data_IF_581164662641
#
_entry.id   IF_581164662641
#
_cell.length_a   1.000
_cell.length_b   1.000
_cell.length_c   1.000
_cell.angle_alpha   90.00
_cell.angle_beta   90.00
_cell.angle_gamma   90.00
#
_symmetry.space_group_name_H-M   'P 1'
#
loop_
_entity.id
_entity.type
_entity.pdbx_description
1 polymer ?
#
# COMPACT_ATOMS: atom_id res chain seq x y z
N UNK A 1 -21.68 -10.61 -18.35
CA UNK A 1 -21.62 -9.50 -17.72
C UNK A 1 -19.65 -9.20 -16.84
N UNK A 2 -19.11 -9.05 -18.40
CA UNK A 2 -17.70 -8.98 -18.58
C UNK A 2 -16.53 -9.79 -17.82
N UNK A 3 -17.48 -11.31 -16.92
CA UNK A 3 -16.66 -12.30 -16.39
C UNK A 3 -14.70 -12.61 -16.90
N UNK A 4 -14.24 -12.74 -16.50
CA UNK A 4 -12.58 -12.85 -17.33
C UNK A 4 -12.05 -13.80 -15.76
N UNK A 5 -11.26 -15.01 -16.33
CA UNK A 5 -9.77 -15.30 -15.08
C UNK A 5 -8.79 -14.61 -15.28
N UNK A 6 -8.73 -13.20 -15.93
CA UNK A 6 -7.12 -12.85 -16.57
C UNK A 6 -7.67 -11.04 -16.74
N UNK A 7 -6.30 -10.34 -16.22
CA UNK A 7 -7.09 -9.19 -16.36
C UNK A 7 -7.04 -8.20 -17.36
N UNK A 8 -6.94 -8.85 -18.83
CA UNK A 8 -7.24 -8.63 -19.64
C UNK A 8 -6.60 -7.49 -20.35
N UNK A 9 -5.76 -6.80 -20.27
CA UNK A 9 -4.29 -5.79 -20.44
C UNK A 9 -3.52 -6.28 -20.95
N UNK A 10 -2.46 -5.62 -21.14
CA UNK A 10 -1.00 -6.07 -22.00
C UNK A 10 -0.22 -7.06 -21.26
N UNK A 11 -0.90 -7.07 -19.89
CA UNK A 11 0.02 -8.13 -18.78
C UNK A 11 -1.42 -9.04 -18.30
N UNK A 12 -1.70 -9.96 -19.36
CA UNK A 12 -3.08 -10.80 -19.10
C UNK A 12 -2.98 -11.83 -18.05
N UNK A 13 -2.42 -11.40 -16.82
CA UNK A 13 -2.55 -12.27 -15.48
C UNK A 13 -3.75 -12.76 -15.19
N UNK A 14 -3.09 -13.97 -14.52
CA UNK A 14 -4.49 -14.85 -13.43
C UNK A 14 -5.15 -14.15 -12.63
N UNK A 15 -6.45 -14.00 -12.16
CA UNK A 15 -7.61 -13.05 -11.46
C UNK A 15 -8.52 -13.82 -10.57
N UNK A 16 -8.49 -14.13 -9.26
CA UNK A 16 -8.89 -15.13 -8.64
C UNK A 16 -10.41 -14.13 -8.64
N UNK A 17 -11.46 -14.48 -9.24
CA UNK A 17 -12.95 -13.83 -9.25
C UNK A 17 -13.94 -14.91 -9.41
N UNK A 18 -13.37 -16.33 -9.90
CA UNK A 18 -14.35 -17.50 -9.56
C UNK A 18 -15.72 -17.50 -8.26
N UNK A 19 -14.92 -17.01 -7.36
CA UNK A 19 -16.14 -17.22 -6.32
C UNK A 19 -17.22 -16.10 -6.48
N UNK A 20 -17.16 -15.24 -6.92
CA UNK A 20 -18.16 -14.18 -7.64
C UNK A 20 -19.01 -15.05 -8.67
N UNK A 21 -18.53 -15.70 -9.61
CA UNK A 21 -18.95 -16.51 -10.66
C UNK A 21 -20.06 -17.79 -10.18
N UNK A 22 -19.58 -18.14 -9.10
CA UNK A 22 -20.43 -19.55 -8.07
C UNK A 22 -20.87 -18.70 -7.29
N UNK A 23 -21.24 -17.94 -6.76
CA UNK A 23 -22.32 -17.29 -6.31
C UNK A 23 -23.34 -16.23 -7.05
N UNK A 24 -23.17 -16.09 -8.11
CA UNK A 24 -24.11 -15.92 -9.15
C UNK A 24 -24.70 -17.07 -9.87
N UNK A 25 -24.47 -18.12 -10.03
CA UNK A 25 -25.19 -19.36 -9.95
C UNK A 25 -25.95 -19.85 -9.22
N UNK A 26 -25.64 -19.64 -7.97
CA UNK A 26 -26.12 -20.23 -6.73
C UNK A 26 -27.70 -18.70 -6.36
N UNK A 27 -27.16 -18.04 -6.75
CA UNK A 27 -27.75 -16.76 -6.87
C UNK A 27 -29.64 -16.89 -7.28
N UNK A 28 -29.13 -17.64 -8.56
CA UNK A 28 -30.52 -18.24 -9.71
C UNK A 28 -30.76 -19.50 -9.28
N UNK A 29 -29.94 -20.02 -8.66
CA UNK A 29 -30.49 -21.75 -8.15
C UNK A 29 -31.19 -21.22 -6.84
N UNK A 30 -31.18 -20.51 -6.40
CA UNK A 30 -32.21 -20.28 -4.69
C UNK A 30 -33.30 -19.35 -5.17
N UNK A 31 -33.01 -18.30 -6.46
CA UNK A 31 -34.04 -17.73 -7.08
C UNK A 31 -34.32 -16.12 -6.24
N UNK A 32 -33.12 -15.99 -5.59
CA UNK A 32 -32.62 -14.74 -5.01
C UNK A 32 -33.75 -13.78 -5.79
N UNK A 33 -34.22 -12.78 -4.50
CA UNK A 33 -35.27 -12.00 -5.77
C UNK A 33 -34.03 -10.52 -5.81
N UNK A 34 -34.68 -9.91 -7.19
CA UNK A 34 -33.52 -9.34 -8.09
C UNK A 34 -33.21 -8.21 -7.72
N UNK A 35 -34.12 -7.48 -6.78
CA UNK A 35 -33.73 -6.15 -6.05
C UNK A 35 -32.56 -6.46 -4.97
N UNK A 36 -32.68 -7.79 -4.57
CA UNK A 36 -31.50 -8.16 -2.74
C UNK A 36 -30.03 -8.83 -4.18
N UNK A 37 -30.78 -9.23 -5.29
CA UNK A 37 -29.29 -9.55 -6.43
C UNK A 37 -28.63 -8.86 -6.87
N UNK A 38 -29.15 -7.68 -7.25
CA UNK A 38 -29.01 -6.37 -8.08
C UNK A 38 -27.76 -5.27 -6.46
N UNK A 39 -28.83 -5.20 -5.32
CA UNK A 39 -28.04 -4.06 -3.97
C UNK A 39 -27.18 -5.02 -3.47
N UNK A 40 -26.75 -6.26 -3.37
CA UNK A 40 -25.51 -6.85 -2.96
C UNK A 40 -24.73 -6.86 -3.74
N UNK A 41 -24.14 -6.99 -5.25
CA UNK A 41 -23.37 -6.89 -5.93
C UNK A 41 -22.79 -5.28 -6.67
N UNK A 42 -23.67 -4.32 -5.70
CA UNK A 42 -23.67 -2.54 -5.76
C UNK A 42 -22.79 -2.74 -4.66
N UNK A 43 -23.61 -3.02 -3.72
CA UNK A 43 -23.60 -2.08 -2.29
C UNK A 43 -23.36 -3.26 -1.39
N UNK A 44 -22.98 -4.34 -1.22
CA UNK A 44 -23.37 -5.53 0.03
C UNK A 44 -22.23 -4.75 1.21
N UNK A 45 -21.21 -4.36 0.35
CA UNK A 45 -19.94 -3.80 1.61
C UNK A 45 -20.65 -2.79 2.41
N UNK A 46 -21.43 -2.30 1.76
CA UNK A 46 -22.13 -1.49 3.07
C UNK A 46 -23.35 -1.57 3.86
N UNK A 47 -23.77 -2.98 3.74
CA UNK A 47 -24.52 -3.11 4.53
C UNK A 47 -24.11 -3.40 6.40
N UNK A 48 -24.99 -3.03 7.09
CA UNK A 48 -24.51 -2.98 8.60
C UNK A 48 -23.97 -4.62 8.86
N UNK A 49 -22.77 -4.80 9.25
CA UNK A 49 -22.42 -5.82 9.92
C UNK A 49 -22.24 -6.72 8.41
N UNK A 50 -21.84 -6.30 7.72
CA UNK A 50 -21.71 -7.10 6.62
C UNK A 50 -20.74 -8.67 6.37
N UNK A 51 -21.12 -9.50 6.07
CA UNK A 51 -20.40 -11.00 6.12
C UNK A 51 -19.91 -10.80 4.68
N UNK A 52 -18.69 -12.19 4.94
CA UNK A 52 -18.12 -12.56 3.41
C UNK A 52 -19.21 -13.16 2.03
N UNK A 53 -20.25 -13.59 2.53
CA UNK A 53 -20.91 -14.07 1.49
C UNK A 53 -21.88 -12.56 1.06
N UNK A 54 -21.96 -11.82 1.73
CA UNK A 54 -22.70 -9.99 1.10
C UNK A 54 -21.84 -9.44 0.57
N UNK A 55 -20.49 -9.51 1.05
CA UNK A 55 -19.44 -8.62 0.19
C UNK A 55 -19.01 -9.05 -0.86
N UNK A 56 -18.52 -10.52 -1.14
CA UNK A 56 -18.25 -11.06 -2.32
C UNK A 56 -19.00 -10.94 -3.56
N UNK A 57 -20.76 -10.54 -3.42
CA UNK A 57 -20.86 -9.78 -4.78
C UNK A 57 -20.42 -9.21 -5.20
N UNK A 58 -20.12 -8.15 -4.54
CA UNK A 58 -19.24 -6.71 -4.85
C UNK A 58 -17.86 -6.62 -5.85
N UNK A 59 -17.74 -8.20 -5.67
CA UNK A 59 -16.76 -8.35 -7.03
C UNK A 59 -17.48 -7.75 -8.48
N UNK A 60 -18.12 -7.87 -8.94
CA UNK A 60 -18.84 -7.14 -10.05
C UNK A 60 -18.41 -6.10 -10.55
N UNK A 61 -18.10 -4.60 -9.03
CA UNK A 61 -17.41 -3.51 -9.41
C UNK A 61 -15.82 -3.79 -9.87
N UNK A 62 -15.41 -4.90 -9.70
CA UNK A 62 -13.86 -5.56 -9.86
C UNK A 62 -13.59 -6.35 -11.18
N UNK A 63 -14.34 -6.39 -11.75
CA UNK A 63 -14.45 -6.98 -13.20
C UNK A 63 -13.86 -6.16 -14.55
N UNK A 64 -13.76 -4.76 -14.17
CA UNK A 64 -13.17 -4.06 -15.20
C UNK A 64 -11.59 -4.65 -15.29
N UNK A 65 -11.21 -4.38 -16.84
CA UNK A 65 -9.61 -4.77 -16.94
C UNK A 65 -8.87 -3.68 -16.19
N UNK A 66 -7.62 -4.14 -15.77
CA UNK A 66 -6.45 -3.43 -15.17
C UNK A 66 -5.53 -3.41 -15.31
N UNK A 67 -4.86 -2.01 -15.41
CA UNK A 67 -3.73 -1.51 -16.07
C UNK A 67 -2.53 -2.00 -15.30
N UNK A 68 -1.07 -2.72 -15.79
CA UNK A 68 -0.43 -2.80 -15.04
C UNK A 68 0.73 -2.66 -16.00
N UNK A 69 1.12 -1.58 -17.02
CA UNK A 69 2.36 -0.97 -17.51
C UNK A 69 2.78 0.43 -16.87
N UNK A 70 3.98 0.13 -16.24
CA UNK A 70 4.67 1.63 -16.42
C UNK A 70 4.74 2.57 -17.46
N UNK A 71 4.73 4.31 -16.74
CA UNK A 71 4.68 5.29 -17.93
C UNK A 71 2.73 5.26 -18.28
N UNK A 72 2.21 4.97 -17.72
CA UNK A 72 1.11 5.54 -17.60
C UNK A 72 0.45 6.17 -16.50
N UNK A 73 -0.39 6.96 -16.67
CA UNK A 73 -0.94 8.14 -15.90
C UNK A 73 -2.09 7.26 -15.04
N UNK A 74 -1.67 7.12 -13.75
CA UNK A 74 -2.45 6.34 -13.28
C UNK A 74 -4.05 6.82 -12.91
N UNK A 75 -4.47 8.62 -12.80
CA UNK A 75 -5.78 8.89 -12.79
C UNK A 75 -6.49 8.71 -13.96
N UNK A 76 -5.89 8.60 -15.02
CA UNK A 76 -6.54 8.41 -16.25
C UNK A 76 -7.07 6.92 -16.13
N UNK A 77 -6.46 6.07 -16.04
CA UNK A 77 -6.91 4.18 -15.61
C UNK A 77 -7.76 4.50 -14.82
N UNK A 78 -7.75 4.63 -13.75
CA UNK A 78 -9.05 4.99 -12.24
C UNK A 78 -10.39 5.68 -12.89
N UNK A 79 -10.01 6.54 -13.99
CA UNK A 79 -11.14 7.24 -14.66
C UNK A 79 -11.91 6.27 -15.21
N UNK A 80 -11.06 5.79 -16.28
CA UNK A 80 -11.52 4.45 -17.11
C UNK A 80 -11.99 3.14 -16.64
N UNK A 81 -11.42 2.80 -15.26
CA UNK A 81 -12.40 2.47 -14.45
C UNK A 81 -13.70 2.38 -13.81
N UNK A 82 -13.98 3.59 -13.69
CA UNK A 82 -15.23 4.23 -13.05
C UNK A 82 -15.92 4.47 -14.39
N UNK A 83 -15.61 4.35 -15.73
CA UNK A 83 -16.25 4.67 -16.36
C UNK A 83 -17.15 3.57 -17.10
N UNK A 84 -15.75 2.73 -17.32
CA UNK A 84 -16.65 1.11 -16.90
C UNK A 84 -17.37 0.30 -16.23
N UNK A 85 -17.92 0.41 -14.97
CA UNK A 85 -18.44 0.46 -14.15
C UNK A 85 -19.72 0.82 -14.43
N UNK A 86 -19.93 2.35 -14.62
CA UNK A 86 -20.98 2.76 -14.75
C UNK A 86 -21.50 2.41 -16.22
N UNK A 87 -21.33 1.98 -17.12
CA UNK A 87 -21.48 1.85 -18.82
C UNK A 87 -22.18 -0.15 -18.57
N UNK A 88 -20.86 -0.74 -17.78
CA UNK A 88 -21.89 -2.05 -17.26
C UNK A 88 -22.70 -1.93 -16.27
N UNK A 89 -22.99 -1.65 -15.35
CA UNK A 89 -24.48 -1.45 -14.12
C UNK A 89 -25.40 -0.71 -15.16
N UNK A 90 -25.32 -0.23 -16.51
CA UNK A 90 -26.44 0.57 -17.13
C UNK A 90 -26.49 -0.83 -18.44
N UNK A 91 -25.89 -1.42 -18.86
CA UNK A 91 -25.98 -2.53 -19.74
C UNK A 91 -26.53 -3.90 -19.27
N UNK A 92 -26.11 -4.38 -17.83
CA UNK A 92 -26.32 -5.35 -17.14
C UNK A 92 -27.43 -5.42 -16.23
N UNK A 93 -28.02 -4.26 -15.69
CA UNK A 93 -29.02 -4.02 -15.11
C UNK A 93 -30.49 -3.31 -15.39
N UNK A 94 -29.59 -2.39 -16.53
CA UNK A 94 -31.06 -1.10 -16.91
C UNK A 94 -30.93 -1.79 -18.71
N UNK A 95 -30.79 -2.33 -19.17
CA UNK A 95 -30.22 -2.39 -20.33
C UNK A 95 -30.27 -1.07 -21.54
N UNK A 96 -29.70 -0.59 -21.17
CA UNK A 96 -29.31 0.83 -21.58
C UNK A 96 -27.72 0.88 -21.87
N UNK A 97 -27.11 1.90 -23.15
CA UNK A 97 -26.00 2.17 -23.04
C UNK A 97 -26.02 3.44 -23.09
N UNK A 98 -24.93 3.67 -22.09
CA UNK A 98 -24.49 4.95 -21.71
C UNK A 98 -23.39 5.76 -22.35
N UNK A 99 -22.63 5.13 -22.56
CA UNK A 99 -21.30 5.50 -23.14
C UNK A 99 -21.37 6.69 -24.53
N UNK A 100 -22.51 7.13 -25.10
CA UNK A 100 -22.72 8.22 -25.58
C UNK A 100 -23.03 9.41 -24.82
N UNK A 101 -23.11 8.89 -23.55
CA UNK A 101 -23.77 10.38 -22.37
C UNK A 101 -22.35 10.85 -21.45
N UNK A 102 -21.67 10.07 -21.91
CA UNK A 102 -19.96 10.09 -21.05
C UNK A 102 -19.37 11.56 -21.85
N UNK A 103 -19.93 11.84 -23.44
CA UNK A 103 -19.70 13.08 -23.99
C UNK A 103 -20.77 14.45 -23.81
N UNK A 104 -21.82 13.58 -24.54
CA UNK A 104 -23.19 14.58 -24.72
C UNK A 104 -24.15 13.93 -24.16
N UNK A 105 -25.37 14.25 -24.56
CA UNK A 105 -26.88 14.26 -23.65
C UNK A 105 -26.87 13.36 -24.88
N UNK A 106 -27.46 12.05 -24.59
CA UNK A 106 -27.48 10.34 -25.67
C UNK A 106 -28.88 10.80 -26.38
N UNK A 107 -28.00 10.35 -27.49
CA UNK A 107 -29.17 11.04 -29.20
C UNK A 107 -30.51 10.51 -29.21
N UNK A 108 -30.77 9.10 -28.61
CA UNK A 108 -31.92 8.44 -28.09
C UNK A 108 -32.59 8.06 -27.10
N UNK A 109 -32.14 7.71 -26.14
CA UNK A 109 -32.70 7.67 -24.73
C UNK A 109 -32.69 9.02 -24.14
N UNK A 110 -33.26 9.20 -23.06
CA UNK A 110 -33.67 10.24 -21.94
C UNK A 110 -32.49 10.19 -21.19
N UNK A 111 -31.64 10.08 -21.64
CA UNK A 111 -30.16 10.29 -20.72
C UNK A 111 -29.41 11.51 -20.74
N UNK A 112 -29.63 11.67 -20.06
CA UNK A 112 -28.26 13.71 -20.23
C UNK A 112 -26.79 13.31 -19.66
N UNK A 113 -25.99 14.44 -20.22
CA UNK A 113 -24.62 13.90 -19.69
C UNK A 113 -24.42 14.30 -18.16
N UNK A 114 -25.52 15.15 -17.63
CA UNK A 114 -25.48 15.46 -15.89
C UNK A 114 -25.68 13.95 -15.55
N UNK A 115 -26.97 13.37 -16.05
CA UNK A 115 -27.54 11.77 -15.26
C UNK A 115 -26.13 11.29 -15.34
N UNK A 116 -25.60 11.07 -16.55
CA UNK A 116 -24.26 10.30 -16.54
C UNK A 116 -23.04 10.12 -15.43
N UNK A 117 -23.06 11.93 -14.84
CA UNK A 117 -22.08 11.81 -13.85
C UNK A 117 -22.59 11.75 -12.60
N UNK A 118 -23.75 11.81 -12.67
CA UNK A 118 -23.96 11.51 -11.08
C UNK A 118 -24.22 9.98 -11.08
N UNK A 119 -24.33 9.34 -11.98
CA UNK A 119 -24.56 7.52 -11.93
C UNK A 119 -22.63 7.11 -11.37
N UNK A 120 -22.34 8.24 -12.32
CA UNK A 120 -20.59 8.16 -12.77
C UNK A 120 -19.94 8.52 -10.81
N UNK A 121 -20.43 9.16 -10.63
CA UNK A 121 -20.00 9.50 -9.07
C UNK A 121 -20.28 8.13 -7.80
N UNK A 122 -21.02 7.67 -8.08
CA UNK A 122 -21.25 6.47 -7.67
C UNK A 122 -20.30 5.50 -7.10
N UNK A 123 -19.76 5.51 -8.37
CA UNK A 123 -18.43 4.52 -8.05
C UNK A 123 -16.89 5.50 -8.23
N UNK A 124 -17.22 6.97 -7.99
CA UNK A 124 -16.29 7.12 -8.09
C UNK A 124 -15.51 7.65 -6.39
N UNK A 125 -15.98 6.97 -6.00
CA UNK A 125 -15.64 6.56 -4.24
C UNK A 125 -14.91 5.75 -3.76
N UNK A 126 -14.63 4.42 -4.51
CA UNK A 126 -13.83 3.54 -4.66
C UNK A 126 -12.56 3.49 -4.25
N UNK A 127 -11.88 3.26 -2.93
CA UNK A 127 -10.41 3.22 -3.10
C UNK A 127 -9.31 2.29 -4.08
N UNK A 128 -9.44 3.01 -4.91
CA UNK A 128 -8.57 1.94 -5.63
C UNK A 128 -7.45 2.65 -6.05
N UNK A 129 -6.40 2.46 -7.13
CA UNK A 129 -5.14 2.85 -7.99
C UNK A 129 -5.42 2.17 -9.53
N UNK A 130 -5.14 3.11 -10.27
CA UNK A 130 -5.89 2.89 -11.53
C UNK A 130 -4.35 2.50 -12.85
N UNK A 131 -2.91 2.55 -11.76
CA UNK A 131 -2.30 1.49 -12.09
C UNK A 131 -1.33 0.46 -11.07
N UNK A 132 -1.46 -0.79 -11.19
CA UNK A 132 -1.50 -1.34 -10.51
C UNK A 132 0.34 -2.23 -11.21
N UNK A 133 0.96 -2.69 -10.18
CA UNK A 133 2.66 -2.37 -9.85
C UNK A 133 3.06 -3.97 -10.89
N UNK A 134 3.36 -3.89 -11.95
CA UNK A 134 3.93 -4.72 -12.97
C UNK A 134 4.52 -6.12 -12.28
N UNK A 135 5.32 -6.05 -11.40
CA UNK A 135 6.09 -6.84 -10.52
C UNK A 135 5.83 -7.88 -9.50
N UNK A 136 4.28 -7.78 -9.32
CA UNK A 136 4.06 -8.15 -7.99
C UNK A 136 2.52 -9.33 -8.30
N UNK A 137 3.26 -10.38 -7.51
CA UNK A 137 1.62 -11.10 -7.95
C UNK A 137 0.39 -10.70 -6.92
N UNK A 138 0.69 -9.59 -6.25
CA UNK A 138 -0.71 -9.17 -5.16
C UNK A 138 -1.56 -9.25 -5.75
N UNK A 139 -2.92 -9.43 -5.65
CA UNK A 139 -4.17 -9.64 -5.82
C UNK A 139 -4.24 -7.37 -5.97
N UNK A 140 -5.17 -6.73 -6.84
CA UNK A 140 -5.41 -5.57 -6.29
C UNK A 140 -6.58 -5.02 -5.46
N UNK A 141 -6.53 -4.31 -4.86
CA UNK A 141 -7.06 -3.73 -3.43
C UNK A 141 -8.25 -2.78 -3.94
N UNK A 142 -9.46 -2.78 -3.28
CA UNK A 142 -9.68 -3.68 -2.16
C UNK A 142 -9.89 -5.02 -2.56
N UNK A 143 -9.47 -5.89 -1.68
CA UNK A 143 -9.21 -7.48 -1.92
C UNK A 143 -10.35 -7.93 -0.31
N UNK A 144 -10.88 -9.11 -0.66
CA UNK A 144 -12.15 -10.36 0.39
C UNK A 144 -10.83 -11.25 0.59
N UNK A 145 -10.29 -11.82 1.53
CA UNK A 145 -10.10 -13.13 1.98
C UNK A 145 -11.16 -13.72 2.30
N UNK A 146 -11.60 -14.69 0.99
CA UNK A 146 -12.78 -15.43 0.85
C UNK A 146 -12.11 -16.84 1.43
N UNK A 147 -12.11 -17.26 2.81
CA UNK A 147 -11.78 -18.48 2.77
C UNK A 147 -12.47 -19.12 3.86
N UNK A 148 -12.62 -21.10 3.62
CA UNK A 148 -13.40 -21.92 4.16
C UNK A 148 -13.36 -21.43 5.52
N UNK A 149 -14.55 -22.06 6.53
CA UNK A 149 -14.35 -21.43 7.94
C UNK A 149 -13.32 -22.36 8.66
N UNK A 150 -13.17 -23.83 8.16
CA UNK A 150 -11.91 -24.11 8.90
C UNK A 150 -10.38 -23.23 8.57
N UNK A 151 -10.25 -22.71 7.54
CA UNK A 151 -9.16 -21.66 8.15
C UNK A 151 -9.82 -20.62 8.67
N UNK A 152 -10.47 -19.81 7.97
CA UNK A 152 -11.25 -18.49 9.23
C UNK A 152 -11.18 -18.89 10.65
N UNK A 153 -11.28 -20.10 11.25
CA UNK A 153 -11.08 -20.58 12.71
C UNK A 153 -9.42 -20.59 13.11
N UNK A 154 -8.72 -21.37 12.31
CA UNK A 154 -7.06 -21.30 12.40
C UNK A 154 -6.83 -19.69 12.37
N UNK A 155 -7.31 -19.20 11.41
CA UNK A 155 -6.89 -17.37 11.47
C UNK A 155 -7.45 -16.50 12.74
N UNK A 156 -8.36 -17.17 13.28
CA UNK A 156 -8.74 -16.98 14.36
C UNK A 156 -7.64 -16.59 15.81
N UNK A 157 -7.64 -18.53 15.86
CA UNK A 157 -7.20 -18.90 16.80
C UNK A 157 -5.51 -18.41 16.90
N UNK A 158 -5.10 -17.83 15.39
CA UNK A 158 -3.61 -17.10 15.39
C UNK A 158 -3.71 -16.19 15.80
N UNK A 159 -4.74 -15.11 15.15
CA UNK A 159 -5.08 -14.03 15.80
C UNK A 159 -5.31 -13.81 17.61
N UNK A 160 -5.79 -14.67 18.17
CA UNK A 160 -5.97 -14.34 19.32
C UNK A 160 -4.55 -14.98 19.97
N UNK A 161 -3.52 -15.94 20.04
CA UNK A 161 -2.60 -16.23 20.38
C UNK A 161 -1.16 -15.02 19.85
N UNK A 162 -1.25 -13.94 19.19
CA UNK A 162 -0.42 -12.67 18.95
C UNK A 162 -0.90 -11.86 19.50
N UNK A 163 -2.62 -11.15 19.82
CA UNK A 163 -3.08 -10.17 20.93
C UNK A 163 -2.64 -11.33 22.71
N UNK A 164 -2.58 -12.09 22.88
CA UNK A 164 -1.82 -12.92 23.98
C UNK A 164 -0.51 -12.56 24.05
N UNK A 165 0.34 -12.92 23.34
CA UNK A 165 1.51 -12.09 23.52
C UNK A 165 1.79 -10.65 23.45
N UNK A 166 1.09 -9.92 22.81
CA UNK A 166 1.32 -8.95 22.43
C UNK A 166 0.82 -8.27 23.96
N UNK A 167 -0.04 -8.54 24.59
CA UNK A 167 -0.26 -8.16 26.18
C UNK A 167 0.88 -8.80 27.38
N UNK A 168 1.32 -9.88 26.71
CA UNK A 168 2.60 -10.10 27.61
C UNK A 168 3.84 -9.38 27.59
N UNK A 169 3.78 -9.03 26.46
CA UNK A 169 5.10 -8.31 26.04
C UNK A 169 5.06 -6.85 26.18
N UNK A 170 3.57 -6.23 26.43
CA UNK A 170 3.81 -5.01 26.86
C UNK A 170 4.03 -4.49 28.41
N UNK A 171 3.93 -5.65 29.11
CA UNK A 171 3.89 -5.91 30.76
C UNK A 171 5.80 -5.87 30.43
N UNK A 172 6.54 -6.59 29.77
CA UNK A 172 8.01 -6.50 29.77
C UNK A 172 8.57 -5.35 30.22
N UNK A 173 8.92 -4.25 29.41
CA UNK A 173 9.07 -2.56 29.93
C UNK A 173 9.30 -2.43 31.33
N UNK A 174 7.55 -2.78 32.06
CA UNK A 174 7.41 -1.94 33.40
C UNK A 174 8.44 -3.04 34.36
N UNK A 175 8.42 -4.24 33.95
CA UNK A 175 9.36 -5.17 35.07
C UNK A 175 10.33 -5.18 34.90
N UNK A 176 10.87 -4.76 34.20
CA UNK A 176 12.07 -4.34 33.27
C UNK A 176 12.83 -3.13 33.83
N UNK A 177 12.36 -2.37 34.36
CA UNK A 177 13.00 -0.84 34.45
C UNK A 177 14.00 -0.49 35.19
N UNK A 178 13.85 -1.44 36.34
CA UNK A 178 14.67 -1.28 37.29
C UNK A 178 16.16 -2.05 36.55
N UNK A 179 16.14 -3.11 35.69
CA UNK A 179 17.34 -3.57 35.13
C UNK A 179 18.18 -2.02 33.90
N UNK A 180 16.78 -1.78 33.49
CA UNK A 180 17.26 -0.56 32.65
C UNK A 180 18.39 0.82 32.83
N UNK A 181 16.98 1.17 34.20
CA UNK A 181 17.73 1.63 35.40
C UNK A 181 19.28 1.63 35.41
N UNK A 182 19.37 0.46 35.98
CA UNK A 182 20.88 -0.06 36.14
C UNK A 182 21.65 -0.24 35.10
N UNK A 183 21.36 -0.55 34.10
CA UNK A 183 22.13 -0.33 32.49
C UNK A 183 22.40 1.14 32.50
N UNK A 184 21.51 1.59 32.60
CA UNK A 184 22.02 3.00 32.47
C UNK A 184 23.11 3.97 32.83
N UNK A 185 23.34 3.83 34.29
CA UNK A 185 24.19 4.21 35.06
C UNK A 185 25.83 3.41 34.58
N UNK A 186 25.56 1.67 34.26
CA UNK A 186 27.38 1.30 33.90
C UNK A 186 27.15 0.85 32.50
N UNK A 187 26.29 1.63 31.44
CA UNK A 187 26.73 1.01 29.94
C UNK A 187 27.93 1.92 29.81
N UNK A 188 29.04 1.15 28.79
CA UNK A 188 29.65 1.85 28.30
C UNK A 188 29.66 2.74 27.29
N UNK A 189 31.03 3.78 27.27
CA UNK A 189 30.52 5.07 26.37
C UNK A 189 30.13 5.10 24.68
N UNK A 190 30.61 4.10 24.38
CA UNK A 190 30.41 3.18 22.93
C UNK A 190 29.38 1.93 23.12
N UNK A 191 28.67 1.28 23.38
CA UNK A 191 27.69 -0.06 23.49
C UNK A 191 27.86 -0.70 22.46
N UNK A 192 28.52 -2.01 22.24
CA UNK A 192 28.14 -2.70 20.94
C UNK A 192 26.67 -2.75 20.81
N UNK A 193 26.21 -2.39 19.23
CA UNK A 193 24.67 -2.75 18.85
C UNK A 193 24.23 -4.18 18.73
N UNK A 194 23.29 -4.62 19.22
CA UNK A 194 23.52 -5.82 19.09
C UNK A 194 22.92 -6.25 17.78
N UNK A 195 23.43 -7.01 16.80
CA UNK A 195 22.74 -7.63 15.24
C UNK A 195 22.93 -6.22 14.18
N UNK A 196 24.17 -5.28 14.58
CA UNK A 196 24.54 -4.64 13.74
C UNK A 196 24.97 -5.26 12.84
N UNK A 197 24.20 -4.97 10.95
CA UNK A 197 24.60 -5.94 9.78
C UNK A 197 25.43 -4.64 8.97
N UNK A 198 25.91 -4.02 9.35
CA UNK A 198 26.48 -2.91 8.58
C UNK A 198 26.38 -1.39 9.45
N UNK A 199 27.16 -0.77 8.93
CA UNK A 199 27.97 0.72 9.60
C UNK A 199 28.98 1.18 8.33
N UNK A 200 28.33 2.44 7.95
CA UNK A 200 29.08 3.74 6.98
C UNK A 200 29.16 4.64 7.72
N UNK A 201 31.08 5.14 7.98
CA UNK A 201 31.39 6.38 7.97
C UNK A 201 31.92 7.22 7.75
N UNK A 202 31.79 6.62 6.01
CA UNK A 202 32.42 7.55 5.20
C UNK A 202 34.04 7.67 4.94
N UNK A 203 34.70 7.48 5.65
CA UNK A 203 35.88 7.47 5.49
C UNK A 203 36.48 7.34 4.54
N UNK A 204 36.69 6.21 3.66
CA UNK A 204 36.87 5.63 3.26
C UNK A 204 36.43 6.29 1.30
N UNK A 205 35.27 7.19 1.28
CA UNK A 205 34.69 7.84 0.16
C UNK A 205 35.35 9.13 -0.22
N UNK A 206 36.58 8.46 -1.59
CA UNK A 206 37.33 9.46 -2.28
C UNK A 206 36.39 10.48 -3.13
N UNK A 207 34.99 10.49 -2.78
CA UNK A 207 34.66 11.30 -3.82
C UNK A 207 33.77 11.46 -5.03
N UNK A 208 33.57 12.02 -6.15
CA UNK A 208 32.87 11.68 -7.02
C UNK A 208 31.27 12.41 -7.32
N UNK A 209 30.47 12.52 -8.18
CA UNK A 209 29.40 13.19 -8.04
C UNK A 209 28.82 13.52 -6.95
N UNK A 210 28.99 12.36 -5.75
CA UNK A 210 28.44 12.03 -4.26
C UNK A 210 29.76 12.46 -4.00
N UNK A 211 29.74 13.94 -3.39
CA UNK A 211 30.84 14.45 -2.74
C UNK A 211 31.50 14.31 -1.24
N UNK A 212 32.42 13.67 -0.65
CA UNK A 212 33.14 13.56 0.69
C UNK A 212 32.80 15.03 0.75
N UNK A 213 32.20 15.19 2.27
CA UNK A 213 32.20 16.42 2.81
C UNK A 213 32.24 16.09 4.65
N UNK A 214 32.14 16.77 5.45
CA UNK A 214 32.77 16.71 6.86
C UNK A 214 30.97 16.46 7.68
N UNK A 215 31.15 15.49 8.17
CA UNK A 215 30.33 15.18 8.78
C UNK A 215 29.79 15.20 10.35
N UNK A 216 29.24 14.62 11.04
CA UNK A 216 28.93 14.95 12.87
C UNK A 216 30.18 14.29 13.53
N UNK A 217 30.60 13.35 12.80
CA UNK A 217 31.73 12.49 13.07
C UNK A 217 32.36 12.36 12.11
N UNK A 218 34.09 12.65 12.17
CA UNK A 218 34.82 12.30 10.59
C UNK A 218 34.08 13.20 9.25
N UNK A 219 33.92 12.57 8.49
CA UNK A 219 33.37 12.50 7.19
C UNK A 219 31.63 12.12 6.56
N UNK A 220 30.86 12.56 6.02
CA UNK A 220 29.71 12.37 5.64
C UNK A 220 29.32 12.54 3.80
N UNK A 221 28.62 12.24 3.40
CA UNK A 221 28.26 12.32 2.10
C UNK A 221 27.50 13.12 1.41
N UNK A 222 27.44 13.23 0.55
CA UNK A 222 26.70 14.99 0.25
C UNK A 222 25.94 14.04 -1.28
N UNK A 223 24.81 13.26 -1.44
CA UNK A 223 24.47 12.94 -2.85
C UNK A 223 23.98 14.34 -3.52
N UNK A 224 24.46 13.82 -4.30
CA UNK A 224 23.60 14.56 -5.87
C UNK A 224 22.34 14.07 -6.05
N UNK A 225 21.95 13.33 -5.94
CA UNK A 225 20.74 13.19 -6.70
C UNK A 225 20.46 12.06 -7.80
N UNK A 226 22.07 12.25 -8.14
CA UNK A 226 21.90 11.32 -9.87
C UNK A 226 23.04 10.12 -9.65
N UNK A 227 23.81 9.97 -8.90
CA UNK A 227 24.51 8.98 -8.33
C UNK A 227 24.16 8.27 -7.37
N UNK A 228 23.74 6.97 -7.08
CA UNK A 228 23.28 6.38 -6.13
C UNK A 228 24.98 6.07 -5.10
N UNK A 229 24.72 5.62 -3.86
CA UNK A 229 25.81 5.03 -3.01
C UNK A 229 25.04 3.77 -2.52
N UNK A 230 25.83 2.38 -3.19
CA UNK A 230 25.31 0.92 -2.16
C UNK A 230 25.22 0.58 -1.45
N UNK A 231 24.88 0.10 -0.74
CA UNK A 231 24.77 -0.67 0.60
C UNK A 231 24.38 -2.06 0.34
N UNK A 232 25.78 -3.18 1.04
CA UNK A 232 25.51 -4.32 0.44
C UNK A 232 24.15 -5.26 0.98
N UNK A 233 24.23 -4.61 2.69
CA UNK A 233 23.22 -5.45 3.61
C UNK A 233 21.51 -4.77 3.46
N UNK A 234 21.26 -5.12 4.09
CA UNK A 234 19.86 -4.73 4.16
C UNK A 234 18.07 -5.01 3.26
N UNK A 235 18.95 -6.67 2.91
CA UNK A 235 17.32 -7.60 2.70
C UNK A 235 16.44 -8.02 3.20
N UNK A 236 15.98 -7.15 4.26
CA UNK A 236 14.76 -7.49 4.79
C UNK A 236 13.36 -8.10 4.62
N UNK A 237 13.16 -9.32 5.67
CA UNK A 237 11.56 -9.69 4.99
C UNK A 237 10.88 -9.17 5.61
N UNK A 238 9.09 -9.20 5.63
CA UNK A 238 8.10 -8.68 5.96
C UNK A 238 7.78 -8.56 7.19
N UNK A 239 8.22 -9.75 7.85
CA UNK A 239 8.34 -10.47 9.32
C UNK A 239 9.67 -10.00 10.04
N UNK A 240 11.01 -9.36 9.63
CA UNK A 240 12.08 -9.21 10.02
C UNK A 240 11.90 -8.41 10.79
N UNK A 241 12.55 -7.92 12.01
CA UNK A 241 12.74 -6.67 13.10
C UNK A 241 14.05 -6.34 12.55
N UNK A 242 13.58 -4.64 12.23
CA UNK A 242 15.25 -4.35 12.22
C UNK A 242 15.40 -2.95 12.20
N UNK A 243 16.08 -1.93 12.09
CA UNK A 243 16.29 -0.51 12.59
C UNK A 243 17.53 -0.18 11.42
N UNK A 244 17.13 1.59 11.35
CA UNK A 244 17.86 1.80 10.35
C UNK A 244 18.28 3.48 11.58
N UNK A 245 19.78 3.69 11.73
CA UNK A 245 19.98 4.40 11.88
C UNK A 245 21.13 5.92 11.62
N UNK A 246 20.88 7.07 10.79
CA UNK A 246 21.53 8.05 10.39
C UNK A 246 21.32 8.98 10.61
N UNK A 247 22.69 10.23 10.92
CA UNK A 247 22.80 11.43 10.77
C UNK A 247 22.38 11.71 9.28
N UNK A 248 21.44 12.84 9.23
CA UNK A 248 21.62 13.79 7.86
C UNK A 248 21.30 15.20 7.58
N UNK A 249 22.01 15.88 6.89
CA UNK A 249 21.37 17.30 6.46
C UNK A 249 20.57 17.65 5.85
N UNK A 250 19.37 17.71 5.62
CA UNK A 250 18.91 18.78 4.36
C UNK A 250 19.64 20.30 4.08
N UNK A 251 19.96 20.61 2.75
CA UNK A 251 20.37 22.29 2.79
C UNK A 251 18.91 22.80 2.64
N UNK A 252 17.76 22.34 2.31
CA UNK A 252 16.70 23.08 1.93
C UNK A 252 15.54 22.43 2.13
N UNK A 253 14.10 22.90 1.93
CA UNK A 253 13.35 21.56 1.90
C UNK A 253 12.69 21.55 0.52
N UNK A 254 12.36 19.94 0.07
CA UNK A 254 12.36 19.19 -1.06
C UNK A 254 11.00 18.74 -0.94
N UNK A 255 10.63 19.31 -2.48
CA UNK A 255 9.18 18.19 -2.41
C UNK A 255 9.22 17.15 -2.41
N UNK A 256 10.09 16.41 -3.01
CA UNK A 256 10.56 14.94 -3.32
C UNK A 256 11.87 14.85 -2.83
N UNK A 257 12.86 14.28 -2.32
CA UNK A 257 13.91 14.09 -1.78
C UNK A 257 14.02 11.96 -1.66
N UNK A 258 14.81 11.31 -2.17
CA UNK A 258 14.74 9.57 -1.72
C UNK A 258 16.47 9.85 -0.82
N UNK A 259 16.26 9.56 0.39
CA UNK A 259 17.65 10.04 1.39
C UNK A 259 17.94 8.09 1.30
N UNK A 260 16.84 7.19 1.20
CA UNK A 260 17.50 5.72 1.26
C UNK A 260 16.13 5.06 0.29
N UNK A 261 16.40 3.79 -0.33
CA UNK A 261 15.77 2.71 -0.90
C UNK A 261 16.12 1.29 -1.08
N UNK A 262 15.17 0.59 -0.87
CA UNK A 262 15.69 -0.94 -1.16
C UNK A 262 14.30 -1.17 -1.94
N UNK A 263 14.28 -0.81 -3.21
CA UNK A 263 13.11 -1.48 -3.84
C UNK A 263 13.13 -1.73 -5.59
N UNK A 264 12.17 -2.50 -5.96
CA UNK A 264 12.43 -2.64 -7.01
C UNK A 264 11.54 -2.36 -8.12
N UNK A 265 11.72 -0.81 -8.40
CA UNK A 265 11.04 -0.59 -9.81
C UNK A 265 11.26 1.05 -10.20
N UNK A 266 11.12 0.87 -11.63
CA UNK A 266 11.66 2.08 -11.98
C UNK A 266 10.71 3.22 -12.74
N UNK A 267 9.29 3.00 -11.95
CA UNK A 267 8.02 3.72 -11.81
C UNK A 267 7.52 4.24 -10.75
N UNK A 268 7.03 5.30 -10.98
CA UNK A 268 6.29 6.42 -9.73
C UNK A 268 5.24 5.54 -8.73
N UNK A 269 5.28 4.36 -9.54
CA UNK A 269 4.20 3.42 -8.77
C UNK A 269 4.88 2.78 -7.33
N UNK A 270 4.48 3.01 -6.30
CA UNK A 270 4.97 2.26 -5.18
C UNK A 270 5.90 1.01 -5.07
N UNK A 271 7.10 0.96 -5.31
CA UNK A 271 7.88 -0.29 -5.70
C UNK A 271 7.63 -1.00 -4.07
N UNK A 272 7.58 -2.18 -4.47
CA UNK A 272 7.76 -3.20 -3.24
C UNK A 272 8.97 -3.18 -2.84
N UNK A 273 9.70 -3.17 -1.63
CA UNK A 273 10.25 -3.14 -0.48
C UNK A 273 10.63 -1.68 0.20
N UNK A 274 11.13 -1.07 0.73
CA UNK A 274 11.34 -0.07 2.02
C UNK A 274 12.05 1.39 1.07
N UNK A 275 11.20 2.73 1.49
CA UNK A 275 12.08 3.57 1.64
C UNK A 275 11.62 4.73 2.56
N UNK A 276 12.95 5.32 2.57
CA UNK A 276 12.73 6.76 3.52
C UNK A 276 12.97 7.68 2.80
N UNK A 277 12.03 8.70 2.36
CA UNK A 277 11.81 10.05 1.85
C UNK A 277 11.72 11.35 2.34
N UNK A 278 12.36 12.36 2.27
CA UNK A 278 11.90 13.81 2.59
C UNK A 278 10.86 14.34 1.73
N UNK A 279 9.25 14.28 2.14
CA UNK A 279 8.17 14.61 1.38
C UNK A 279 7.69 16.29 1.71
N UNK A 280 7.45 17.31 1.01
CA UNK A 280 7.41 18.39 1.62
C UNK A 280 7.59 19.14 2.77
N UNK A 281 8.79 18.46 3.28
CA UNK A 281 9.64 19.20 4.04
C UNK A 281 9.77 18.14 4.99
N UNK A 282 8.84 16.84 4.86
CA UNK A 282 8.67 15.74 6.58
C UNK A 282 9.38 14.72 6.18
N UNK A 283 9.83 14.23 7.29
CA UNK A 283 10.44 12.77 6.47
C UNK A 283 9.26 11.51 6.59
N UNK A 284 8.70 10.35 5.17
CA UNK A 284 7.99 9.53 5.36
C UNK A 284 8.92 8.24 5.21
N UNK A 285 8.04 7.06 5.96
CA UNK A 285 9.17 6.21 5.94
C UNK A 285 7.94 5.32 5.18
N UNK A 286 8.52 3.82 4.27
CA UNK A 286 7.26 2.92 3.89
C UNK A 286 7.68 1.47 3.85
N UNK A 287 7.01 0.73 4.07
CA UNK A 287 7.28 -0.55 3.67
C UNK A 287 6.02 -0.66 2.90
N UNK A 288 6.41 -1.46 1.21
CA UNK A 288 5.71 -1.17 0.55
C UNK A 288 5.49 -2.79 -0.16
N UNK A 289 4.44 -3.37 -0.07
CA UNK A 289 4.33 -4.89 -0.85
C UNK A 289 3.37 -4.33 -2.53
N UNK A 290 2.33 -3.42 -2.24
CA UNK A 290 1.48 -2.95 -3.76
C UNK A 290 0.79 -1.66 -2.89
N UNK A 291 1.37 -0.70 -3.51
CA UNK A 291 0.77 0.89 -3.58
C UNK A 291 -0.48 1.00 -3.99
N UNK A 292 -1.45 1.56 -3.40
CA UNK A 292 -1.48 1.76 -2.09
C UNK A 292 -1.92 1.05 -0.82
N UNK A 293 -2.31 -0.32 -1.01
CA UNK A 293 -3.65 -0.80 -0.18
C UNK A 293 -3.40 -1.79 0.23
N UNK A 294 -1.57 -2.40 0.01
CA UNK A 294 -0.57 -3.66 0.90
C UNK A 294 0.67 -2.28 0.81
N UNK A 295 0.62 -1.33 1.60
CA UNK A 295 1.55 -0.44 2.26
C UNK A 295 1.54 0.28 3.58
N UNK A 296 2.63 -0.15 4.24
CA UNK A 296 2.57 0.74 5.18
C UNK A 296 3.37 1.98 5.14
N UNK A 297 2.96 3.48 5.77
CA UNK A 297 3.31 4.66 5.86
C UNK A 297 3.21 5.16 7.08
N UNK A 298 4.79 5.67 7.46
CA UNK A 298 4.75 6.41 8.88
C UNK A 298 4.97 8.28 8.21
N UNK A 299 4.64 9.54 8.68
CA UNK A 299 5.35 10.45 8.45
C UNK A 299 5.68 11.32 10.06
N UNK A 300 6.69 11.86 9.97
CA UNK A 300 6.76 13.09 11.12
C UNK A 300 5.89 14.12 11.02
N UNK A 301 5.44 14.42 12.26
CA UNK A 301 4.65 15.42 12.17
C UNK A 301 5.33 17.00 11.82
N UNK A 302 6.39 17.22 12.06
CA UNK A 302 6.66 18.50 12.61
C UNK A 302 7.60 17.83 11.08
N UNK A 303 8.20 19.32 10.65
CA UNK A 303 9.16 19.69 9.00
C UNK A 303 10.05 18.94 9.43
N UNK A 304 11.20 18.87 8.80
CA UNK A 304 12.95 18.46 9.12
C UNK A 304 13.53 19.47 8.97
N UNK A 305 14.34 19.50 10.17
CA UNK A 305 15.19 20.89 10.40
C UNK A 305 16.30 20.81 9.29
N UNK A 306 15.94 21.94 8.51
CA UNK A 306 17.25 22.21 7.36
C UNK A 306 18.55 22.95 8.07
N UNK A 307 19.65 22.77 7.36
CA UNK A 307 20.64 23.34 7.75
C UNK A 307 21.36 23.09 9.10
N UNK A 308 20.61 21.45 9.43
CA UNK A 308 21.24 21.01 10.43
C UNK A 308 21.23 19.61 10.73
N UNK A 309 22.41 19.11 11.55
CA UNK A 309 22.82 17.37 11.00
C UNK A 309 21.60 16.75 12.58
N UNK A 310 20.75 16.24 11.80
CA UNK A 310 19.43 15.61 12.91
C UNK A 310 19.87 13.99 12.84
N UNK A 311 19.69 13.85 13.76
CA UNK A 311 19.82 11.76 14.08
C UNK A 311 18.68 11.00 13.82
N UNK A 312 18.35 10.36 12.70
CA UNK A 312 17.18 9.47 12.52
C UNK A 312 17.33 8.30 13.11
N UNK A 313 16.43 8.10 13.34
CA UNK A 313 15.70 6.46 13.60
C UNK A 313 14.69 5.74 13.85
N UNK A 314 14.84 4.38 12.88
CA UNK A 314 13.94 4.10 12.22
C UNK A 314 13.68 2.46 13.06
N UNK A 315 12.92 2.20 13.47
CA UNK A 315 12.56 1.17 14.14
C UNK A 315 11.34 0.09 13.87
N UNK A 316 11.33 -0.70 12.93
CA UNK A 316 10.03 -1.86 12.84
C UNK A 316 10.33 -2.77 13.47
N UNK A 317 9.19 -3.62 13.77
CA UNK A 317 8.93 -4.55 15.19
C UNK A 317 8.75 -6.31 13.89
N UNK A 318 8.63 -6.38 12.74
CA UNK A 318 8.02 -7.19 11.71
C UNK A 318 6.97 -7.48 11.87
N UNK A 319 6.08 -6.42 12.65
CA UNK A 319 4.23 -6.60 13.21
C UNK A 319 3.57 -6.41 11.78
N UNK A 320 4.28 -6.31 10.36
CA UNK A 320 3.53 -5.43 9.66
C UNK A 320 2.48 -4.21 9.69
N UNK A 321 2.56 -3.58 10.83
CA UNK A 321 1.58 -2.60 11.19
C UNK A 321 2.26 -1.83 11.20
N UNK A 322 1.59 -0.40 11.50
CA UNK A 322 1.89 0.93 11.45
C UNK A 322 2.20 1.59 12.73
N UNK A 323 1.23 0.91 13.97
CA UNK A 323 2.33 1.40 15.44
C UNK A 323 3.24 0.36 15.35
N UNK A 324 3.92 -0.55 14.71
CA UNK A 324 5.04 -1.29 15.20
C UNK A 324 6.08 -0.62 14.60
N UNK A 325 6.10 0.59 14.00
CA UNK A 325 7.52 1.63 13.21
C UNK A 325 7.64 2.83 14.13
N UNK A 326 8.64 3.32 14.50
CA UNK A 326 8.74 4.24 14.83
C UNK A 326 9.75 5.20 14.41
#
# INVERSE_FOLDING_TARGET
ARYSDTYGYQVDRDRFVWPWRDWVVNAFNRGTPYDEFITLQLAGDLLPGATDEEILPTTFNRLHSQKVEGGSTPEEFRVEYVADRTHTFATAFLGLTLECARCHDHKYDPVTQEEYYKLFAFFNNIDEFGLYAYFTGSVPTPTLLYAPQAHKQKIADAAEKVSRAEEELAKVPAGRRGEFDKWLTTRPAEPAIPGRVEHQDFQGHKGGANASVPGVKGKAIRLSGDDEYHLKQGNFRRSDSFSFALWMKAPEVKDRAIVFHRSQAWTDAGSRGYQLLLEKGKLSFSLIHFWPGNALRIRTRAPFAVNKWVHVAITYDGSSRADGTR
#
